data_IF_112235881127
#
_entry.id   IF_112235881127
#
_cell.length_a   1.000
_cell.length_b   1.000
_cell.length_c   1.000
_cell.angle_alpha   90.00
_cell.angle_beta   90.00
_cell.angle_gamma   90.00
#
_symmetry.space_group_name_H-M   'P 1'
#
loop_
_entity.id
_entity.type
_entity.pdbx_description
1 polymer ?
#
# COMPACT_ATOMS: atom_id res chain seq x y z
N UNK A 1 21.06 15.81 -22.42
CA UNK A 1 20.30 14.83 -21.67
C UNK A 1 20.63 14.04 -20.78
N UNK A 2 20.70 13.15 -19.64
CA UNK A 2 20.63 12.00 -19.00
C UNK A 2 19.76 11.91 -18.09
N UNK A 3 18.68 10.95 -19.28
CA UNK A 3 17.60 10.22 -18.72
C UNK A 3 17.93 9.91 -16.76
N UNK A 4 17.60 10.60 -15.57
CA UNK A 4 17.41 9.97 -14.75
C UNK A 4 16.47 8.61 -14.77
N UNK A 5 16.61 7.54 -14.31
CA UNK A 5 16.25 6.11 -14.65
C UNK A 5 14.81 6.53 -13.74
N UNK A 6 13.97 5.84 -14.56
CA UNK A 6 12.82 6.56 -14.34
C UNK A 6 12.29 5.53 -13.04
N UNK A 7 12.26 6.25 -11.87
CA UNK A 7 11.99 5.44 -10.86
C UNK A 7 10.61 4.37 -10.76
N UNK A 8 10.02 3.66 -10.97
CA UNK A 8 8.57 2.80 -10.97
C UNK A 8 8.37 2.63 -9.54
N UNK A 9 6.66 2.75 -9.67
CA UNK A 9 6.08 2.04 -8.50
C UNK A 9 5.69 0.69 -9.07
N UNK A 10 6.01 -0.89 -8.02
CA UNK A 10 5.79 -1.67 -8.30
C UNK A 10 4.56 -2.27 -7.11
N UNK A 11 3.79 -3.12 -7.48
CA UNK A 11 2.88 -3.59 -6.05
C UNK A 11 3.66 -4.97 -5.94
N UNK A 12 3.94 -5.54 -5.05
CA UNK A 12 3.73 -6.76 -4.64
C UNK A 12 2.65 -7.65 -3.94
N UNK A 13 2.49 -8.86 -4.65
CA UNK A 13 1.29 -9.50 -3.88
C UNK A 13 1.74 -10.43 -2.88
N UNK A 14 1.10 -10.83 -1.64
CA UNK A 14 1.81 -11.91 -0.84
C UNK A 14 0.20 -12.67 -0.29
N UNK A 15 -0.14 -14.46 -0.55
CA UNK A 15 -1.27 -14.56 0.03
C UNK A 15 -0.55 -15.21 1.17
N UNK A 16 -1.26 -14.68 2.38
CA UNK A 16 -0.53 -15.39 3.86
C UNK A 16 -1.32 -15.94 4.16
N UNK A 17 -1.65 -16.95 4.60
CA UNK A 17 -2.33 -18.18 5.68
C UNK A 17 -2.41 -17.58 7.58
N UNK A 18 -3.21 -16.95 7.63
CA UNK A 18 -3.60 -16.59 9.01
C UNK A 18 -3.10 -15.14 9.39
N UNK A 19 -3.09 -14.02 7.96
CA UNK A 19 -2.63 -12.91 8.45
C UNK A 19 -3.21 -12.16 9.66
N UNK A 20 -2.02 -12.11 10.49
CA UNK A 20 -2.30 -11.38 11.84
C UNK A 20 -1.41 -9.92 11.75
N UNK A 21 -1.96 -9.17 12.50
CA UNK A 21 -1.44 -7.39 12.71
C UNK A 21 0.09 -7.82 12.76
N UNK A 22 0.37 -8.64 14.02
CA UNK A 22 1.82 -8.86 14.66
C UNK A 22 2.40 -9.85 13.06
N UNK A 23 1.88 -10.89 12.48
CA UNK A 23 2.40 -10.95 11.25
C UNK A 23 2.73 -10.29 10.10
N UNK A 24 1.94 -9.08 9.97
CA UNK A 24 2.03 -7.92 9.30
C UNK A 24 3.38 -7.22 9.21
N UNK A 25 3.40 -7.25 10.57
CA UNK A 25 4.51 -6.24 11.16
C UNK A 25 6.24 -6.92 10.86
N UNK A 26 6.08 -8.19 11.21
CA UNK A 26 7.11 -8.63 11.12
C UNK A 26 7.44 -9.04 9.37
N UNK A 27 6.37 -9.29 8.43
CA UNK A 27 7.03 -9.01 7.31
C UNK A 27 7.41 -7.70 6.84
N UNK A 28 6.44 -6.94 7.32
CA UNK A 28 6.94 -5.50 6.79
C UNK A 28 8.24 -5.14 7.57
N UNK A 29 9.20 -5.43 8.42
CA UNK A 29 10.42 -5.56 9.30
C UNK A 29 11.03 -6.31 8.46
N UNK A 30 10.79 -7.45 7.94
CA UNK A 30 11.80 -7.92 6.97
C UNK A 30 11.90 -7.26 5.73
N UNK A 31 10.67 -6.80 5.27
CA UNK A 31 10.69 -6.57 3.92
C UNK A 31 11.80 -5.38 3.56
N UNK A 32 11.56 -4.53 5.04
CA UNK A 32 12.22 -2.99 4.88
C UNK A 32 14.03 -3.10 5.05
N UNK A 33 14.29 -4.37 6.36
CA UNK A 33 15.84 -4.85 6.18
C UNK A 33 16.15 -5.37 4.94
N UNK A 34 15.66 -6.06 4.22
CA UNK A 34 15.82 -6.25 2.76
C UNK A 34 15.93 -5.32 1.47
N UNK A 35 15.11 -4.25 1.68
CA UNK A 35 15.56 -3.11 0.59
C UNK A 35 16.73 -2.36 1.19
N UNK A 36 16.77 -1.95 2.73
CA UNK A 36 17.82 -1.15 2.80
C UNK A 36 19.33 -1.92 2.66
N UNK A 37 19.19 -3.32 2.71
CA UNK A 37 20.45 -4.37 2.13
C UNK A 37 20.25 -4.40 0.80
N UNK A 38 19.64 -4.42 -0.36
CA UNK A 38 19.66 -4.19 -1.94
C UNK A 38 20.23 -2.69 -1.71
N UNK A 39 19.61 -1.51 -1.45
CA UNK A 39 20.19 -0.33 -1.41
C UNK A 39 21.08 0.03 -1.75
N UNK A 40 21.93 -0.78 -0.28
CA UNK A 40 23.33 -0.50 0.53
C UNK A 40 24.55 -1.28 -1.25
N UNK A 41 23.59 -1.94 -1.52
CA UNK A 41 24.48 -2.50 -2.80
C UNK A 41 24.77 -1.93 -3.83
N UNK A 42 24.25 -0.68 -4.23
CA UNK A 42 23.83 0.37 -4.94
C UNK A 42 23.03 -0.23 -5.97
N UNK A 43 21.58 -1.32 -5.68
CA UNK A 43 20.40 -1.04 -6.25
C UNK A 43 19.28 -0.69 -5.31
N UNK A 44 18.93 0.84 -5.74
CA UNK A 44 18.03 1.57 -5.17
C UNK A 44 16.66 1.29 -5.22
N UNK A 45 16.34 0.62 -3.50
CA UNK A 45 14.61 0.32 -3.88
C UNK A 45 13.99 0.25 -1.98
N UNK A 46 12.90 0.80 -2.16
CA UNK A 46 12.15 1.64 -0.82
C UNK A 46 10.46 0.93 -0.73
N UNK A 47 10.19 0.05 -0.24
CA UNK A 47 9.39 -0.36 0.42
C UNK A 47 8.15 1.67 0.95
N UNK A 48 6.79 1.59 0.28
CA UNK A 48 6.77 3.26 0.52
C UNK A 48 5.20 2.66 1.18
N UNK A 49 4.46 1.86 0.96
CA UNK A 49 3.34 1.24 1.34
C UNK A 49 2.93 -0.28 1.58
N UNK A 50 2.35 -0.23 3.02
CA UNK A 50 1.56 -1.77 2.65
C UNK A 50 0.50 -1.47 3.14
N UNK A 51 -0.59 -2.62 2.98
CA UNK A 51 -1.99 -2.67 3.01
C UNK A 51 -2.09 -3.91 3.06
N UNK A 52 -2.47 -4.60 4.67
CA UNK A 52 -2.74 -5.46 4.77
C UNK A 52 -4.11 -5.81 4.91
N UNK A 53 -5.06 -7.27 4.58
CA UNK A 53 -6.19 -7.46 4.36
C UNK A 53 -6.39 -8.61 5.10
N UNK A 54 -6.47 -8.85 6.43
CA UNK A 54 -7.12 -9.76 6.77
C UNK A 54 -8.17 -10.73 6.65
N UNK A 55 -9.00 -9.99 6.19
CA UNK A 55 -10.30 -11.00 5.51
C UNK A 55 -9.93 -11.89 4.36
N UNK A 56 -8.99 -10.66 3.17
CA UNK A 56 -8.87 -12.19 2.26
C UNK A 56 -7.46 -12.43 2.56
N UNK A 57 -6.81 -12.97 3.26
CA UNK A 57 -6.05 -12.96 3.90
C UNK A 57 -4.30 -12.93 2.86
N UNK A 58 -4.52 -11.42 2.23
CA UNK A 58 -3.55 -10.68 1.49
C UNK A 58 -2.38 -9.44 2.09
N UNK A 59 -1.73 -9.61 1.65
CA UNK A 59 -0.36 -8.49 1.59
C UNK A 59 -0.53 -7.79 0.65
N UNK A 60 -0.22 -6.27 0.37
CA UNK A 60 -0.11 -5.42 -1.04
C UNK A 60 1.31 -4.62 -0.08
N UNK A 61 2.28 -5.08 -0.98
CA UNK A 61 3.51 -3.78 -0.85
C UNK A 61 3.80 -3.40 -2.14
N UNK A 62 3.86 -1.88 -1.82
CA UNK A 62 4.46 -0.72 -3.14
C UNK A 62 5.72 -0.35 -2.77
N UNK A 63 6.38 -0.80 -3.73
CA UNK A 63 7.99 -0.97 -3.61
C UNK A 63 8.35 0.54 -4.61
N UNK A 64 8.77 1.47 -4.53
CA UNK A 64 9.82 2.00 -5.64
C UNK A 64 11.04 1.72 -6.02
N UNK A 65 11.21 1.58 -7.42
CA UNK A 65 12.58 0.64 -7.83
C UNK A 65 12.86 1.23 -9.22
N UNK A 66 14.23 1.05 -10.04
CA UNK A 66 14.45 1.05 -10.98
C UNK A 66 14.13 0.04 -12.43
N UNK A 67 13.67 -1.41 -11.51
CA UNK A 67 13.24 -2.48 -12.30
C UNK A 67 12.41 -3.48 -11.81
N UNK A 68 11.19 -4.19 -11.86
CA UNK A 68 10.53 -5.39 -11.64
C UNK A 68 11.57 -6.54 -10.53
N UNK A 69 12.41 -6.91 -11.12
CA UNK A 69 14.00 -7.61 -10.69
C UNK A 69 14.21 -7.24 -9.72
N UNK A 70 14.38 -5.60 -9.32
CA UNK A 70 15.41 -5.69 -7.80
C UNK A 70 13.73 -5.51 -7.03
N UNK A 71 13.11 -5.54 -7.25
CA UNK A 71 11.80 -5.71 -6.15
C UNK A 71 11.65 -7.30 -6.01
N UNK A 72 12.00 -8.22 -7.02
CA UNK A 72 11.91 -9.54 -6.97
C UNK A 72 13.01 -9.97 -6.05
N UNK A 73 14.07 -9.53 -6.03
CA UNK A 73 15.26 -9.24 -5.31
C UNK A 73 15.06 -9.47 -3.86
N UNK A 74 14.67 -7.95 -3.58
CA UNK A 74 14.27 -8.07 -2.41
C UNK A 74 13.23 -8.82 -1.71
N UNK A 75 12.24 -8.97 -2.49
CA UNK A 75 11.39 -10.38 -1.85
C UNK A 75 12.00 -11.32 -1.22
N UNK A 76 12.78 -12.11 -2.28
CA UNK A 76 13.85 -13.19 -1.86
C UNK A 76 14.58 -13.12 -0.83
N UNK A 77 15.22 -11.93 -0.98
CA UNK A 77 16.10 -11.88 0.07
C UNK A 77 15.27 -11.74 1.82
N UNK A 78 14.19 -10.87 2.13
CA UNK A 78 13.97 -10.65 2.87
C UNK A 78 12.81 -12.59 3.09
N UNK A 79 13.34 -13.64 2.64
CA UNK A 79 12.89 -15.01 2.64
C UNK A 79 11.24 -14.71 2.27
N UNK A 80 10.54 -13.76 1.66
CA UNK A 80 9.00 -13.93 1.59
C UNK A 80 8.57 -13.67 -0.16
N UNK A 81 9.15 -14.41 -0.93
CA UNK A 81 9.03 -14.36 -2.22
C UNK A 81 7.22 -13.93 -3.14
N UNK A 82 7.17 -13.01 -3.20
CA UNK A 82 5.78 -12.55 -3.76
C UNK A 82 5.10 -13.12 -4.38
N UNK A 83 4.31 -13.55 -4.52
CA UNK A 83 2.84 -14.57 -5.24
C UNK A 83 2.55 -14.16 -6.81
N UNK A 84 2.45 -11.98 -6.62
CA UNK A 84 2.22 -11.55 -8.23
C UNK A 84 3.05 -10.18 -7.64
N UNK A 85 3.26 -10.08 -8.85
CA UNK A 85 4.24 -8.20 -8.95
C UNK A 85 3.54 -7.45 -10.28
N UNK A 86 2.75 -6.55 -10.02
CA UNK A 86 2.45 -5.74 -11.05
C UNK A 86 3.14 -4.20 -11.56
N UNK A 87 3.51 -4.10 -12.11
CA UNK A 87 4.72 -2.92 -13.00
C UNK A 87 3.50 -1.23 -12.81
N UNK A 88 4.31 -0.27 -13.23
CA UNK A 88 3.45 0.95 -13.67
C UNK A 88 2.60 1.18 -12.43
N UNK A 89 2.60 1.04 -11.41
CA UNK A 89 1.68 1.29 -10.10
C UNK A 89 1.70 2.66 -9.88
N UNK A 90 0.13 3.39 -9.82
CA UNK A 90 0.07 4.35 -9.33
C UNK A 90 -0.67 5.04 -8.11
N UNK A 91 -0.02 5.60 -7.02
CA UNK A 91 -0.70 5.38 -5.84
C UNK A 91 -1.11 6.61 -5.75
N UNK A 92 -2.51 6.45 -5.32
CA UNK A 92 -3.56 7.71 -4.48
C UNK A 92 -4.42 7.50 -3.44
N UNK A 93 -3.48 7.61 -2.26
CA UNK A 93 -4.14 7.88 -1.37
C UNK A 93 -4.36 9.18 -0.98
N UNK A 94 -6.04 8.93 -0.63
CA UNK A 94 -6.61 10.23 0.26
C UNK A 94 -6.72 10.33 1.70
N UNK A 95 -5.90 11.31 2.14
CA UNK A 95 -6.40 11.59 3.40
C UNK A 95 -7.17 12.21 4.13
N UNK A 96 -8.59 12.21 2.98
CA UNK A 96 -10.15 12.82 3.71
C UNK A 96 -9.88 11.89 5.25
N UNK A 97 -10.10 13.08 6.32
CA UNK A 97 -10.28 12.46 7.67
C UNK A 97 -11.35 11.67 7.75
N UNK A 98 -11.35 10.78 7.91
CA UNK A 98 -13.00 9.71 8.04
C UNK A 98 -13.56 10.54 9.20
N UNK A 99 -13.20 11.52 10.26
CA UNK A 99 -14.22 12.04 11.03
C UNK A 99 -14.91 13.14 10.58
N UNK A 100 -14.61 13.88 9.41
CA UNK A 100 -15.02 15.31 8.92
C UNK A 100 -15.86 14.12 7.46
N UNK A 101 -15.83 13.04 7.42
CA UNK A 101 -17.48 12.54 6.63
C UNK A 101 -18.81 11.72 7.63
N UNK A 102 -17.88 11.79 9.00
CA UNK A 102 -19.17 11.47 10.01
C UNK A 102 -19.91 12.47 10.32
N UNK A 103 -19.51 13.85 10.76
CA UNK A 103 -20.18 14.87 10.60
C UNK A 103 -20.97 15.48 9.39
N UNK A 104 -20.51 15.51 8.32
CA UNK A 104 -21.63 15.73 7.10
C UNK A 104 -22.72 15.09 6.79
N UNK A 105 -22.86 13.96 7.37
CA UNK A 105 -24.03 12.89 7.72
C UNK A 105 -25.08 13.81 8.59
N UNK A 106 -24.78 14.05 9.45
CA UNK A 106 -25.87 14.92 10.71
C UNK A 106 -26.73 15.70 10.05
N UNK A 107 -26.16 16.52 9.35
CA UNK A 107 -26.60 18.11 8.75
C UNK A 107 -27.47 18.02 7.53
N UNK A 108 -27.83 17.19 6.82
CA UNK A 108 -28.95 17.16 5.84
C UNK A 108 -30.32 16.73 6.17
N UNK A 109 -31.04 16.99 7.47
CA UNK A 109 -32.43 16.89 7.37
C UNK A 109 -32.80 18.03 8.06
N UNK A 110 -33.39 19.26 7.46
CA UNK A 110 -33.89 20.66 7.94
C UNK A 110 -34.30 21.09 6.88
N UNK A 111 -35.14 20.73 6.20
CA UNK A 111 -36.41 21.93 5.40
C UNK A 111 -37.61 20.71 5.07
N UNK A 112 -38.86 20.96 5.51
CA UNK A 112 -39.91 21.68 6.09
C UNK A 112 -41.31 21.43 6.35
N UNK A 113 -42.08 21.63 7.33
CA UNK A 113 -43.54 20.81 7.05
C UNK A 113 -44.87 21.43 6.75
N UNK A 114 -45.31 21.12 5.98
CA UNK A 114 -46.07 21.28 4.50
C UNK A 114 -47.50 22.17 5.07
N UNK A 115 -48.20 23.20 5.00
CA UNK A 115 -48.98 24.09 5.16
C UNK A 115 -50.35 23.55 5.46
N UNK A 116 -50.99 24.28 6.31
CA UNK A 116 -52.30 23.94 6.54
C UNK A 116 -53.25 24.30 5.60
N UNK A 117 -54.67 23.02 5.77
CA UNK A 117 -55.52 23.03 4.84
C UNK A 117 -56.87 24.13 5.39
N UNK A 118 -57.34 24.72 5.08
CA UNK A 118 -58.52 25.57 5.44
C UNK A 118 -59.70 25.14 5.88
#
# INVERSE_FOLDING_TARGET
MGSLPEVGYFLAEWYLPELTEQSVDEVVAKLDVAAISVSDEGTPVRLVVTLAVPTDEVLYGVFGAESPDIVTTTCQRAGIPHQRLSAHVGTRIREEPLAAMVEKSCTRTGVEPEPAPQ
#
